data_IF_900279373865
#
_entry.id   IF_900279373865
#
_cell.length_a   1.000
_cell.length_b   1.000
_cell.length_c   1.000
_cell.angle_alpha   90.00
_cell.angle_beta   90.00
_cell.angle_gamma   90.00
#
_symmetry.space_group_name_H-M   'P 1'
#
loop_
_entity.id
_entity.type
_entity.pdbx_description
1 polymer ?
#
# COMPACT_ATOMS: atom_id res chain seq x y z
N UNK A 1 -10.97 1.14 -18.78
CA UNK A 1 -11.17 2.34 -18.18
C UNK A 1 -10.33 2.14 -16.96
N UNK A 2 -9.31 3.03 -16.55
CA UNK A 2 -8.64 3.06 -15.51
C UNK A 2 -8.60 3.76 -14.07
N UNK A 3 -8.36 3.20 -12.96
CA UNK A 3 -8.63 3.79 -12.16
C UNK A 3 -8.47 5.61 -11.88
N UNK A 4 -7.34 5.78 -12.19
CA UNK A 4 -7.01 7.31 -12.52
C UNK A 4 -8.05 7.66 -13.15
N UNK A 5 -8.59 7.26 -14.23
CA UNK A 5 -9.50 7.93 -15.13
C UNK A 5 -11.34 7.65 -14.05
N UNK A 6 -11.22 6.87 -13.60
CA UNK A 6 -12.75 6.87 -12.51
C UNK A 6 -12.87 7.65 -11.78
N UNK A 7 -11.10 8.20 -11.16
CA UNK A 7 -11.11 9.38 -9.92
C UNK A 7 -11.12 10.61 -10.36
N UNK A 8 -10.72 10.95 -11.43
CA UNK A 8 -10.68 12.18 -12.17
C UNK A 8 -12.62 12.54 -12.37
N UNK A 9 -13.51 12.10 -11.96
CA UNK A 9 -15.03 12.39 -12.18
C UNK A 9 -15.08 13.12 -11.03
N UNK A 10 -14.44 13.00 -9.76
CA UNK A 10 -14.68 13.63 -8.40
C UNK A 10 -13.71 14.29 -8.00
N UNK A 11 -14.46 15.97 -8.18
CA UNK A 11 -13.47 16.95 -7.76
C UNK A 11 -12.91 17.28 -6.88
N UNK A 12 -13.15 16.52 -5.50
CA UNK A 12 -12.32 16.92 -4.10
C UNK A 12 -11.14 15.54 -4.25
N UNK A 13 -10.90 14.93 -5.63
CA UNK A 13 -9.77 14.01 -6.00
C UNK A 13 -8.76 15.07 -6.76
N UNK A 14 -9.27 16.12 -7.54
CA UNK A 14 -8.73 16.46 -8.58
C UNK A 14 -6.86 16.55 -8.46
N UNK A 15 -6.46 17.37 -7.52
CA UNK A 15 -4.80 17.49 -7.06
C UNK A 15 -4.16 16.33 -6.99
N UNK A 16 -4.70 15.02 -6.52
CA UNK A 16 -4.45 13.88 -5.86
C UNK A 16 -4.25 13.04 -7.53
N UNK A 17 -5.23 13.16 -8.26
CA UNK A 17 -5.54 12.34 -9.66
C UNK A 17 -4.36 13.15 -10.51
N UNK A 18 -4.35 14.02 -10.56
CA UNK A 18 -3.58 15.08 -11.55
C UNK A 18 -1.68 14.70 -11.21
N UNK A 19 -1.45 14.59 -10.19
CA UNK A 19 -0.10 14.49 -9.61
C UNK A 19 0.08 13.06 -9.58
N UNK A 20 -0.77 12.23 -9.51
CA UNK A 20 -0.68 10.59 -10.20
C UNK A 20 -0.50 10.33 -11.29
N UNK A 21 -1.48 11.00 -11.91
CA UNK A 21 -1.24 10.77 -14.00
C UNK A 21 0.31 11.15 -14.10
N UNK A 22 0.81 12.69 -13.57
CA UNK A 22 1.87 13.45 -13.72
C UNK A 22 3.59 12.12 -13.74
N UNK A 23 3.23 11.68 -12.53
CA UNK A 23 3.94 9.91 -12.15
C UNK A 23 3.93 9.49 -13.15
N UNK A 24 2.46 9.19 -13.65
CA UNK A 24 2.38 7.85 -14.74
C UNK A 24 3.30 7.92 -15.56
N UNK A 25 2.77 9.09 -15.90
CA UNK A 25 3.45 9.35 -17.29
C UNK A 25 4.70 9.71 -16.98
N UNK A 26 5.69 10.76 -16.10
CA UNK A 26 6.84 10.78 -15.90
C UNK A 26 7.95 9.28 -15.90
N UNK A 27 7.00 8.57 -15.07
CA UNK A 27 7.81 7.24 -15.09
C UNK A 27 7.16 6.12 -16.20
N UNK A 28 6.53 6.32 -17.10
CA UNK A 28 5.98 5.25 -17.82
C UNK A 28 5.35 4.01 -17.47
N UNK A 29 4.12 4.59 -16.09
CA UNK A 29 3.67 3.41 -15.51
C UNK A 29 2.17 3.23 -16.01
N UNK A 30 1.31 2.11 -15.57
CA UNK A 30 0.35 1.70 -16.24
C UNK A 30 -0.88 2.60 -15.13
N UNK A 31 -1.87 3.89 -15.04
CA UNK A 31 -2.47 4.48 -14.62
C UNK A 31 -3.55 4.10 -13.02
N UNK A 32 -2.88 2.78 -12.90
CA UNK A 32 -3.77 1.81 -11.86
C UNK A 32 -3.38 2.15 -10.40
N UNK A 33 -4.49 2.46 -9.48
CA UNK A 33 -4.15 2.35 -8.37
C UNK A 33 -4.61 1.26 -7.52
N UNK A 34 -5.65 0.65 -7.99
CA UNK A 34 -5.86 -0.82 -7.11
C UNK A 34 -6.57 -1.49 -8.01
N UNK A 35 -6.76 -3.40 -7.65
CA UNK A 35 -7.63 -3.96 -8.96
C UNK A 35 -8.58 -4.12 -9.22
N UNK A 36 -9.78 -3.71 -7.61
CA UNK A 36 -10.73 -3.31 -7.51
C UNK A 36 -11.21 -2.20 -8.77
N UNK A 37 -10.68 -1.32 -8.47
CA UNK A 37 -11.40 -0.55 -9.82
C UNK A 37 -11.23 -1.10 -11.36
N UNK A 38 -10.21 -2.34 -11.67
CA UNK A 38 -10.08 -2.43 -12.84
C UNK A 38 -10.60 -3.99 -13.36
N UNK A 39 -11.88 -3.65 -13.79
CA UNK A 39 -12.69 -5.02 -14.27
C UNK A 39 -11.37 -6.33 -15.53
N UNK A 40 -10.60 -5.52 -15.60
CA UNK A 40 -9.74 -6.40 -16.86
C UNK A 40 -8.65 -7.13 -15.96
N UNK A 41 -8.74 -6.90 -14.79
CA UNK A 41 -7.59 -7.33 -14.16
C UNK A 41 -8.03 -8.13 -13.20
N UNK A 42 -9.25 -7.67 -12.51
CA UNK A 42 -10.29 -8.98 -11.82
C UNK A 42 -10.27 -10.01 -12.56
N UNK A 43 -10.74 -9.60 -13.99
CA UNK A 43 -11.00 -11.12 -15.22
C UNK A 43 -9.88 -11.70 -15.34
N UNK A 44 -8.98 -11.29 -15.44
CA UNK A 44 -7.33 -12.18 -16.01
C UNK A 44 -7.01 -12.75 -14.82
N UNK A 45 -7.01 -12.11 -13.50
CA UNK A 45 -6.31 -12.90 -12.43
C UNK A 45 -7.85 -14.27 -12.09
N UNK A 46 -8.91 -14.24 -12.43
CA UNK A 46 -9.59 -15.21 -11.88
C UNK A 46 -9.38 -16.08 -12.90
N UNK A 47 -9.25 -15.98 -14.05
CA UNK A 47 -9.11 -16.88 -15.34
C UNK A 47 -8.22 -17.76 -14.91
N UNK A 48 -6.77 -16.67 -14.78
CA UNK A 48 -5.67 -17.39 -14.29
C UNK A 48 -5.34 -18.28 -12.98
N UNK A 49 -6.08 -18.00 -12.35
CA UNK A 49 -6.67 -18.99 -10.49
C UNK A 49 -7.50 -19.69 -10.62
N UNK A 50 -8.61 -20.30 -12.08
CA UNK A 50 -9.17 -21.13 -12.04
C UNK A 50 -9.28 -22.24 -12.08
N UNK A 51 -7.76 -23.01 -13.38
CA UNK A 51 -7.36 -24.49 -13.13
C UNK A 51 -6.80 -24.95 -11.88
N UNK A 52 -6.61 -23.48 -11.03
CA UNK A 52 -5.34 -23.69 -9.89
C UNK A 52 -6.32 -23.78 -8.63
N UNK A 53 -7.23 -23.46 -8.14
CA UNK A 53 -7.95 -23.13 -6.38
C UNK A 53 -9.06 -23.28 -7.03
N UNK A 54 -9.93 -23.74 -7.95
CA UNK A 54 -11.27 -23.85 -8.00
C UNK A 54 -11.79 -24.71 -7.28
N UNK A 55 -11.18 -26.08 -6.98
CA UNK A 55 -11.67 -27.62 -6.69
C UNK A 55 -11.43 -26.97 -4.65
N UNK A 56 -10.26 -25.94 -4.54
CA UNK A 56 -9.99 -25.69 -2.97
C UNK A 56 -11.09 -24.81 -2.29
N UNK A 57 -11.42 -24.00 -4.03
CA UNK A 57 -13.02 -22.73 -3.94
C UNK A 57 -14.23 -23.53 -3.46
N UNK A 58 -14.03 -24.84 -4.18
CA UNK A 58 -15.73 -25.60 -3.89
C UNK A 58 -15.58 -26.21 -2.46
N UNK A 59 -14.43 -26.50 -1.70
CA UNK A 59 -14.15 -27.03 -0.37
C UNK A 59 -14.77 -25.89 0.41
N UNK A 60 -14.64 -25.00 -0.01
CA UNK A 60 -13.97 -24.08 1.43
C UNK A 60 -14.69 -22.31 1.60
N UNK A 61 -15.71 -22.63 -0.01
CA UNK A 61 -16.98 -21.46 -0.23
C UNK A 61 -17.39 -20.26 0.83
N UNK A 62 -17.64 -21.54 1.62
CA UNK A 62 -18.40 -20.45 2.67
C UNK A 62 -17.53 -20.28 4.24
N UNK A 63 -16.43 -20.16 3.77
CA UNK A 63 -15.19 -19.43 5.18
C UNK A 63 -14.05 -18.91 4.38
N UNK A 64 -14.16 -17.89 3.36
CA UNK A 64 -13.49 -16.96 2.84
C UNK A 64 -11.88 -17.47 3.25
N UNK A 65 -11.34 -16.86 5.07
CA UNK A 65 -9.95 -17.09 5.88
C UNK A 65 -9.87 -18.36 5.48
N UNK A 66 -10.09 -19.48 5.06
CA UNK A 66 -10.12 -21.08 5.42
C UNK A 66 -9.57 -21.06 4.10
N UNK A 67 -10.82 -20.72 2.99
CA UNK A 67 -9.93 -20.74 1.71
C UNK A 67 -8.99 -20.00 1.25
N UNK A 68 -8.86 -18.47 1.61
CA UNK A 68 -7.67 -18.28 1.37
C UNK A 68 -6.19 -18.99 1.84
N UNK A 69 -5.83 -19.48 3.30
CA UNK A 69 -5.09 -20.10 4.25
C UNK A 69 -5.00 -21.37 3.10
N UNK A 70 -5.56 -22.44 2.68
CA UNK A 70 -5.38 -23.47 2.06
C UNK A 70 -5.08 -23.03 0.64
N UNK A 71 -5.27 -21.89 -0.05
CA UNK A 71 -5.03 -21.64 -1.15
C UNK A 71 -3.44 -21.38 -1.24
N UNK A 72 -3.12 -20.94 -0.25
CA UNK A 72 -1.98 -19.98 -0.49
C UNK A 72 -0.99 -20.75 -0.18
N UNK A 73 -1.21 -22.16 0.61
CA UNK A 73 -0.54 -23.46 0.84
C UNK A 73 -0.36 -24.28 -0.19
N UNK A 74 -1.55 -24.43 -1.31
CA UNK A 74 -0.94 -25.04 -2.35
C UNK A 74 -0.26 -24.25 -3.18
N UNK A 75 -0.51 -23.09 -3.69
CA UNK A 75 0.46 -22.35 -3.78
C UNK A 75 1.64 -22.30 -3.55
N UNK A 76 2.65 -23.22 -2.52
CA UNK A 76 3.80 -22.74 -2.00
C UNK A 76 4.33 -20.99 -1.39
N UNK A 77 3.53 -20.37 -1.74
CA UNK A 77 3.23 -19.14 -1.07
C UNK A 77 3.52 -19.06 0.49
N UNK A 78 4.69 -18.12 1.05
CA UNK A 78 4.81 -18.44 2.04
C UNK A 78 4.04 -17.02 3.19
N UNK A 79 3.26 -17.89 4.49
CA UNK A 79 2.65 -16.88 5.43
C UNK A 79 3.63 -15.73 5.76
N UNK A 80 4.27 -14.82 5.20
CA UNK A 80 5.00 -13.61 5.86
C UNK A 80 4.52 -12.86 7.35
N UNK A 81 4.41 -13.45 8.12
CA UNK A 81 4.01 -13.19 9.77
C UNK A 81 4.95 -11.81 10.03
N UNK A 82 5.47 -10.88 9.33
CA UNK A 82 6.10 -9.53 9.42
C UNK A 82 5.07 -8.84 10.75
N UNK A 83 5.94 -8.30 11.78
CA UNK A 83 5.56 -7.47 12.46
C UNK A 83 4.98 -5.59 11.71
N UNK A 84 3.75 -5.73 11.96
CA UNK A 84 2.74 -4.53 11.39
C UNK A 84 2.51 -3.74 12.14
N UNK A 85 2.48 -2.48 11.57
CA UNK A 85 2.16 -1.12 12.23
C UNK A 85 1.10 -0.58 10.87
N UNK A 86 -0.33 -0.74 11.76
CA UNK A 86 -1.23 -0.88 10.98
C UNK A 86 -1.66 0.63 11.02
N UNK A 87 -1.15 1.64 11.69
CA UNK A 87 -1.43 2.97 11.41
C UNK A 87 -0.67 3.77 10.26
N UNK A 88 -0.06 5.09 10.36
CA UNK A 88 -0.14 5.61 9.21
C UNK A 88 2.04 5.80 9.37
N UNK A 89 2.60 5.41 8.40
CA UNK A 89 4.04 5.82 8.51
C UNK A 89 4.55 6.98 7.15
N UNK A 90 5.00 8.04 7.67
CA UNK A 90 5.34 8.98 6.64
C UNK A 90 7.08 9.19 6.45
N UNK A 91 7.71 9.08 5.16
CA UNK A 91 9.01 9.62 5.39
C UNK A 91 9.47 11.06 5.67
N UNK A 92 10.77 11.26 6.74
CA UNK A 92 10.73 12.20 7.03
C UNK A 92 12.53 12.89 6.46
N UNK A 93 12.78 11.43 6.11
CA UNK A 93 14.31 11.89 5.60
C UNK A 93 14.73 12.23 4.58
N UNK A 94 15.44 12.98 3.73
CA UNK A 94 16.08 13.22 2.56
C UNK A 94 15.80 12.43 1.37
N UNK A 95 15.87 10.92 2.13
CA UNK A 95 16.22 9.74 1.19
C UNK A 95 15.57 8.74 2.09
N UNK A 96 14.24 8.15 1.76
CA UNK A 96 14.27 6.97 2.05
C UNK A 96 13.75 5.59 1.16
N UNK A 97 14.30 4.70 0.93
CA UNK A 97 14.43 3.34 0.19
C UNK A 97 13.37 2.51 0.70
N UNK A 98 12.42 2.31 0.02
CA UNK A 98 10.80 1.12 0.80
C UNK A 98 11.16 0.07 -0.47
N UNK A 99 10.69 -0.89 0.01
CA UNK A 99 10.00 -2.30 -0.74
C UNK A 99 8.78 -2.48 -0.87
N UNK A 100 7.67 -2.37 -1.63
CA UNK A 100 6.26 -2.81 -1.44
C UNK A 100 6.17 -4.32 -1.22
N UNK A 101 5.10 -4.60 -0.44
CA UNK A 101 5.02 -5.88 -0.24
C UNK A 101 3.13 -6.53 -0.11
N UNK A 102 2.40 -5.57 -0.11
CA UNK A 102 0.92 -5.64 -0.43
C UNK A 102 0.35 -4.36 -1.16
N UNK A 103 -0.58 -5.06 -1.98
CA UNK A 103 -1.36 -3.97 -2.91
C UNK A 103 -2.78 -4.43 -2.34
N UNK A 104 -2.63 -4.72 -1.17
CA UNK A 104 -4.48 -4.73 -1.59
C UNK A 104 -5.20 -3.82 -0.73
N UNK A 105 -4.73 -2.87 -0.59
CA UNK A 105 -5.05 -1.72 0.09
C UNK A 105 -4.49 0.01 -0.22
N UNK A 106 -4.99 0.75 0.30
CA UNK A 106 -4.90 2.09 0.14
C UNK A 106 -4.80 2.87 1.58
N UNK A 107 -3.29 3.65 2.01
CA UNK A 107 -2.10 3.13 1.07
C UNK A 107 -1.61 1.68 1.19
N UNK A 108 -0.72 1.43 0.13
CA UNK A 108 -0.25 -0.17 0.35
C UNK A 108 0.66 -0.09 1.71
N UNK A 109 1.00 -1.58 1.79
CA UNK A 109 1.84 -1.90 2.57
C UNK A 109 3.68 -2.20 1.95
N UNK A 110 4.42 -1.66 2.67
CA UNK A 110 5.78 -1.26 2.42
C UNK A 110 6.97 -1.87 3.60
N UNK A 111 7.96 -2.28 3.05
CA UNK A 111 9.20 -2.52 4.40
C UNK A 111 10.08 -1.33 4.13
N UNK A 112 10.17 -0.13 5.43
CA UNK A 112 11.23 0.78 5.03
C UNK A 112 12.52 0.06 4.88
N UNK A 113 13.08 0.17 3.73
CA UNK A 113 14.76 -0.52 4.02
C UNK A 113 15.80 0.40 4.67
N UNK A 114 15.57 1.57 4.45
CA UNK A 114 16.31 2.89 4.78
C UNK A 114 16.23 3.58 4.89
N UNK A 115 16.30 4.42 5.67
CA UNK A 115 15.29 6.13 5.97
C UNK A 115 15.15 6.37 7.72
N UNK A 116 14.73 7.41 7.59
CA UNK A 116 13.78 7.72 8.96
C UNK A 116 12.30 8.16 8.31
N UNK A 117 11.37 7.63 9.24
CA UNK A 117 10.01 7.91 9.32
C UNK A 117 9.48 8.71 10.74
N UNK A 118 8.14 8.91 10.17
CA UNK A 118 7.67 9.44 11.29
C UNK A 118 6.42 8.56 11.72
N UNK A 119 5.69 7.61 12.58
CA UNK A 119 4.34 7.26 12.82
C UNK A 119 3.51 8.33 13.29
N UNK A 120 2.49 8.41 12.47
CA UNK A 120 1.21 9.13 12.84
C UNK A 120 0.20 8.39 12.86
N UNK A 121 -1.08 9.08 13.40
CA UNK A 121 -2.11 8.35 13.59
C UNK A 121 -3.39 9.33 12.57
N UNK A 122 -2.91 10.32 11.87
CA UNK A 122 -3.86 10.84 10.50
C UNK A 122 -2.97 11.50 9.20
N UNK A 123 -3.79 11.60 8.45
CA UNK A 123 -3.22 12.15 6.81
C UNK A 123 -3.06 13.74 7.41
N UNK A 124 -2.01 13.87 6.92
CA UNK A 124 -2.19 15.81 6.73
C UNK A 124 -1.62 16.17 5.18
N UNK A 125 -1.60 17.64 5.00
CA UNK A 125 -2.13 18.00 3.71
C UNK A 125 0.02 18.10 3.54
N UNK A 126 0.51 18.72 3.96
CA UNK A 126 1.64 18.58 3.89
C UNK A 126 2.50 18.33 5.40
N UNK A 127 3.83 18.38 4.65
CA UNK A 127 4.67 18.05 5.72
C UNK A 127 4.92 19.17 7.12
N UNK A 128 4.87 20.33 6.72
CA UNK A 128 4.77 21.68 7.32
C UNK A 128 3.28 21.35 8.45
N UNK A 129 2.33 21.42 8.01
CA UNK A 129 1.11 20.15 9.00
C UNK A 129 1.46 19.52 9.72
N UNK A 130 1.92 18.69 9.51
CA UNK A 130 2.29 17.52 10.73
C UNK A 130 3.59 17.69 11.30
N UNK A 131 4.43 18.89 10.79
CA UNK A 131 4.92 18.98 12.40
C UNK A 131 4.48 19.94 12.98
N UNK A 132 3.80 20.83 12.40
CA UNK A 132 3.15 22.24 13.51
C UNK A 132 2.31 21.37 14.54
N UNK A 133 1.66 19.86 14.20
CA UNK A 133 0.79 19.18 14.91
C UNK A 133 1.66 18.46 15.69
N UNK A 134 2.70 18.29 15.63
CA UNK A 134 3.50 17.58 16.24
C UNK A 134 4.00 18.75 17.54
N UNK A 135 4.19 19.60 17.22
CA UNK A 135 4.68 20.27 18.12
C UNK A 135 3.65 21.24 18.70
N UNK A 136 2.55 21.49 18.64
CA UNK A 136 1.49 21.71 18.98
C UNK A 136 0.72 20.64 19.96
N UNK A 137 1.66 19.58 19.85
CA UNK A 137 1.03 18.54 20.99
C UNK A 137 0.04 17.48 20.46
N UNK A 138 -0.60 17.91 19.36
CA UNK A 138 -1.76 16.99 18.45
C UNK A 138 -1.64 16.04 18.04
N UNK A 139 0.03 15.88 18.01
CA UNK A 139 0.11 13.86 17.26
C UNK A 139 0.65 13.50 17.91
N UNK A 140 1.60 12.08 17.34
CA UNK A 140 2.42 11.47 18.00
C UNK A 140 3.55 12.68 17.80
N UNK A 141 4.76 11.75 18.59
CA UNK A 141 6.10 11.97 18.48
C UNK A 141 6.91 10.68 18.69
N UNK A 142 7.14 10.33 17.52
CA UNK A 142 7.45 8.64 17.41
C UNK A 142 8.17 8.67 16.01
N UNK A 143 9.51 8.91 16.25
CA UNK A 143 10.69 8.98 14.76
C UNK A 143 11.03 7.28 14.77
N UNK A 144 11.29 7.16 13.83
CA UNK A 144 11.60 5.42 13.93
C UNK A 144 12.83 5.54 12.42
N UNK A 145 14.17 4.97 12.84
CA UNK A 145 15.22 5.08 11.61
C UNK A 145 15.23 3.20 11.28
N UNK A 146 15.21 3.14 10.38
CA UNK A 146 15.30 1.71 9.30
C UNK A 146 16.69 1.39 8.50
N UNK A 147 16.94 0.32 9.25
CA UNK A 147 18.15 -0.39 7.95
C UNK A 147 18.26 -1.73 7.72
N UNK A 148 17.90 -2.02 6.53
CA UNK A 148 18.09 -3.52 6.06
C UNK A 148 16.38 -4.27 6.46
N UNK A 149 15.35 -3.08 6.86
CA UNK A 149 13.98 -2.98 6.87
C UNK A 149 13.56 -3.17 8.59
N UNK A 150 14.75 -3.36 9.49
CA UNK A 150 14.84 -3.58 11.27
C UNK A 150 15.14 -1.85 11.19
N UNK A 151 14.17 -1.84 12.81
CA UNK A 151 14.68 -0.73 13.23
C UNK A 151 16.02 -0.56 13.90
N UNK A 152 16.87 0.32 13.59
CA UNK A 152 17.84 0.40 14.45
C UNK A 152 18.16 1.60 15.51
N UNK A 153 17.09 2.62 15.54
CA UNK A 153 16.97 3.56 16.58
C UNK A 153 15.36 4.21 16.52
N UNK A 154 15.46 4.45 17.72
CA UNK A 154 13.43 5.20 18.03
C UNK A 154 13.90 6.18 18.27
N UNK A 155 12.90 7.67 18.75
CA UNK A 155 12.96 8.65 19.37
C UNK A 155 11.38 8.95 19.68
N UNK A 156 10.71 8.26 20.86
CA UNK A 156 9.44 8.31 21.55
C UNK A 156 9.35 9.16 22.67
N UNK A 157 8.83 10.48 22.22
CA UNK A 157 8.52 11.91 22.86
C UNK A 157 6.85 11.28 23.58
N UNK A 158 6.20 11.01 22.31
CA UNK A 158 4.89 10.67 23.01
C UNK A 158 3.49 9.80 22.05
N UNK A 159 3.12 9.24 22.97
CA UNK A 159 2.05 8.29 22.07
C UNK A 159 0.83 8.62 22.45
N UNK A 160 -0.09 9.22 21.70
CA UNK A 160 -1.60 9.22 22.20
C UNK A 160 -2.17 8.60 21.73
N UNK A 161 -2.95 9.00 20.26
CA UNK A 161 -3.79 7.83 19.40
C UNK A 161 -3.37 6.36 18.89
N UNK A 162 -2.03 5.96 18.88
CA UNK A 162 -1.96 4.65 18.55
C UNK A 162 -1.50 3.83 19.99
N UNK A 163 -1.78 2.39 19.52
CA UNK A 163 -1.93 1.34 20.48
C UNK A 163 -0.30 1.13 21.18
N UNK A 164 0.01 1.50 22.18
CA UNK A 164 1.52 1.50 22.52
C UNK A 164 1.97 -0.02 22.60
N UNK A 165 0.96 -0.62 22.55
CA UNK A 165 1.53 -2.34 22.40
C UNK A 165 2.22 -2.62 21.30
N UNK A 166 1.33 -2.03 20.35
CA UNK A 166 1.58 -2.37 18.80
C UNK A 166 2.97 -1.71 18.60
N UNK A 167 3.04 -0.56 18.97
CA UNK A 167 4.36 0.70 18.83
C UNK A 167 5.75 -0.51 19.77
N UNK A 168 5.22 -0.44 20.77
CA UNK A 168 6.26 -1.16 21.01
C UNK A 168 6.82 -2.72 20.75
N UNK A 169 5.36 -3.39 19.53
CA UNK A 169 6.14 -4.62 18.95
C UNK A 169 6.87 -4.10 17.92
N UNK A 170 6.73 -2.96 17.29
CA UNK A 170 7.23 -2.80 16.08
C UNK A 170 8.91 -1.92 16.57
N UNK A 171 8.90 -1.07 17.54
CA UNK A 171 10.26 -0.49 17.44
C UNK A 171 11.39 -1.63 18.38
N UNK A 172 10.62 -2.67 19.19
CA UNK A 172 11.32 -3.35 19.04
C UNK A 172 11.62 -4.72 18.58
N UNK A 173 11.12 -4.77 17.17
CA UNK A 173 11.06 -5.75 16.23
C UNK A 173 12.72 -5.89 16.51
N UNK A 174 13.30 -7.55 15.74
CA UNK A 174 13.96 -7.76 15.18
C UNK A 174 14.45 -7.90 13.58
N UNK A 175 13.10 -8.02 13.88
CA UNK A 175 12.97 -8.44 11.95
C UNK A 175 12.07 -7.44 10.85
N UNK A 176 12.53 -7.21 9.95
CA UNK A 176 11.60 -6.49 9.09
C UNK A 176 10.24 -6.09 9.55
N UNK A 177 10.25 -4.81 9.38
CA UNK A 177 8.75 -4.40 9.66
C UNK A 177 7.67 -3.88 8.22
N UNK A 178 6.58 -4.14 8.17
CA UNK A 178 5.48 -4.01 7.52
C UNK A 178 4.83 -2.70 7.83
N UNK A 179 4.79 -1.55 7.29
CA UNK A 179 4.28 -0.38 7.40
C UNK A 179 3.01 0.08 6.67
N UNK A 180 1.90 0.92 6.57
CA UNK A 180 1.29 1.29 5.38
C UNK A 180 1.93 2.92 5.62
N UNK A 181 2.60 2.43 4.26
CA UNK A 181 3.34 3.86 3.39
C UNK A 181 2.44 5.17 3.08
N UNK A 182 2.19 5.98 3.68
CA UNK A 182 1.21 6.82 3.47
C UNK A 182 2.30 8.08 3.25
N UNK A 183 1.97 9.38 2.75
CA UNK A 183 2.06 10.37 2.42
C UNK A 183 1.30 11.64 2.43
N UNK A 184 2.22 12.72 2.55
CA UNK A 184 0.80 13.74 2.47
C UNK A 184 -0.03 13.92 1.32
N UNK A 185 -1.08 14.67 2.09
CA UNK A 185 -2.44 14.40 1.01
C UNK A 185 -2.27 14.27 -0.22
N UNK A 186 -1.16 15.56 -1.15
CA UNK A 186 -0.95 15.86 -2.33
C UNK A 186 -0.66 14.47 -3.39
N UNK A 187 0.14 13.63 -2.62
CA UNK A 187 1.05 12.14 -3.08
C UNK A 187 0.22 11.21 -2.19
N UNK A 188 -0.99 11.18 -2.07
CA UNK A 188 -1.37 9.92 -1.36
C UNK A 188 -1.67 8.61 -2.32
N UNK A 189 -2.36 8.85 -3.54
CA UNK A 189 -2.12 7.54 -4.40
C UNK A 189 -1.13 7.58 -5.00
N UNK A 190 -0.10 8.41 -5.46
CA UNK A 190 1.20 7.77 -5.78
C UNK A 190 1.99 6.09 -5.19
N UNK A 191 2.04 6.21 -3.70
CA UNK A 191 2.28 5.00 -3.01
C UNK A 191 1.80 3.32 -3.76
N UNK A 192 0.24 3.73 -3.73
CA UNK A 192 -0.56 2.94 -5.05
C UNK A 192 -0.10 2.92 -6.23
N UNK A 193 0.40 3.36 -6.94
CA UNK A 193 0.12 4.09 -7.92
C UNK A 193 1.84 2.91 -8.58
N UNK A 194 2.54 3.01 -7.80
CA UNK A 194 4.09 2.75 -7.89
C UNK A 194 3.88 1.22 -7.49
N UNK A 195 3.24 0.71 -6.01
CA UNK A 195 2.76 -0.73 -5.89
C UNK A 195 1.97 -1.56 -6.87
N UNK A 196 1.18 -1.03 -7.59
CA UNK A 196 0.39 -1.59 -8.93
C UNK A 196 1.49 -1.87 -9.64
N UNK A 197 2.61 -1.32 -10.05
CA UNK A 197 3.89 -1.53 -11.32
C UNK A 197 5.23 -1.97 -10.88
N UNK A 198 5.32 -2.60 -9.84
CA UNK A 198 5.87 -3.23 -9.09
C UNK A 198 5.76 -4.96 -8.74
N UNK A 199 6.72 -5.66 -8.88
CA UNK A 199 6.48 -6.76 -8.26
C UNK A 199 6.91 -7.22 -6.76
N UNK A 200 5.65 -7.23 -5.80
CA UNK A 200 5.89 -7.44 -4.53
C UNK A 200 7.27 -8.09 -3.87
N UNK A 201 7.83 -7.67 -2.85
CA UNK A 201 9.00 -8.34 -2.45
C UNK A 201 10.54 -8.45 -3.38
N UNK A 202 10.18 -8.06 -4.54
CA UNK A 202 10.88 -8.28 -5.79
C UNK A 202 10.99 -6.39 -5.94
N UNK A 203 10.76 -5.67 -5.34
CA UNK A 203 11.32 -4.59 -5.73
C UNK A 203 12.01 -2.90 -4.49
N UNK A 204 12.62 -2.28 -5.52
CA UNK A 204 13.15 -1.42 -5.02
C UNK A 204 12.66 0.07 -5.20
N UNK A 205 12.23 1.22 -4.57
CA UNK A 205 11.46 2.42 -4.74
C UNK A 205 12.47 3.39 -3.92
N UNK A 206 12.71 4.28 -4.29
CA UNK A 206 13.62 5.75 -3.51
C UNK A 206 12.27 6.67 -3.50
N UNK A 207 12.59 7.46 -2.16
CA UNK A 207 11.78 8.41 -2.02
C UNK A 207 12.62 9.54 -1.30
N UNK A 208 12.94 10.96 -2.48
CA UNK A 208 13.39 11.79 -2.00
C UNK A 208 12.39 12.87 -2.07
N UNK A 209 12.62 12.91 -0.20
CA UNK A 209 12.59 14.94 -0.04
C UNK A 209 12.97 15.60 -0.07
N UNK A 210 12.27 16.67 -0.47
CA UNK A 210 13.29 17.97 -0.45
C UNK A 210 11.95 19.39 -0.04
N UNK A 211 12.03 19.66 1.43
CA UNK A 211 11.31 20.58 2.29
C UNK A 211 9.49 19.38 1.55
N UNK A 212 8.52 20.16 0.93
CA UNK A 212 7.66 19.86 0.57
C UNK A 212 7.15 19.15 -0.21
N UNK A 213 8.09 18.80 -0.94
CA UNK A 213 7.91 18.11 -2.80
C UNK A 213 8.75 16.71 -2.23
N UNK A 214 8.25 15.71 -3.17
CA UNK A 214 8.57 14.46 -3.15
C UNK A 214 9.23 13.81 -4.73
N UNK A 215 9.69 13.03 -4.26
CA UNK A 215 10.48 12.93 -6.17
C UNK A 215 10.58 11.36 -5.62
N UNK A 216 10.35 10.24 -6.88
CA UNK A 216 10.14 8.98 -6.22
C UNK A 216 10.90 8.79 -7.57
N UNK A 217 12.05 7.14 -7.47
CA UNK A 217 12.41 6.25 -8.74
C UNK A 217 12.14 5.15 -8.24
N UNK A 218 11.81 4.07 -9.18
CA UNK A 218 12.22 2.81 -9.38
C UNK A 218 13.12 2.08 -10.06
N UNK A 219 13.93 2.00 -8.91
CA UNK A 219 15.51 1.03 -8.76
C UNK A 219 15.34 -0.08 -9.70
N UNK A 220 14.29 -0.95 -8.85
CA UNK A 220 13.97 -2.50 -9.38
C UNK A 220 12.60 -3.26 -9.06
N UNK A 221 12.24 -3.75 -9.97
CA UNK A 221 11.02 -4.62 -9.72
C UNK A 221 10.10 -4.04 -11.00
N UNK A 222 10.29 -2.74 -11.52
CA UNK A 222 9.65 -2.43 -12.98
C UNK A 222 8.83 -3.58 -13.47
N UNK A 223 7.74 -3.27 -13.90
CA UNK A 223 7.18 -4.24 -14.78
C UNK A 223 6.73 -3.50 -16.14
N UNK A 224 6.54 -4.58 -17.19
CA UNK A 224 5.50 -4.27 -18.26
C UNK A 224 4.17 -3.82 -17.88
N UNK A 225 3.55 -2.96 -19.02
CA UNK A 225 2.13 -2.55 -18.26
C UNK A 225 0.47 -4.01 -18.65
N UNK A 226 1.49 -4.78 -19.66
CA UNK A 226 0.60 -6.31 -19.76
C UNK A 226 0.47 -6.87 -18.65
N UNK A 227 2.15 -6.76 -18.08
CA UNK A 227 2.31 -7.89 -16.43
C UNK A 227 1.23 -7.40 -15.69
N UNK A 228 1.29 -5.56 -15.35
CA UNK A 228 0.49 -5.25 -14.78
C UNK A 228 -1.06 -5.67 -15.08
N UNK A 229 -1.32 -5.51 -16.47
CA UNK A 229 -3.20 -5.82 -16.50
C UNK A 229 -3.31 -6.99 -16.63
N UNK A 230 -1.92 -8.03 -16.47
CA UNK A 230 -2.48 -10.08 -15.89
C UNK A 230 -2.89 -9.51 -14.31
N UNK A 231 -2.53 -8.75 -13.54
CA UNK A 231 -2.14 -8.87 -12.27
C UNK A 231 -1.27 -9.61 -11.68
N UNK A 232 -0.19 -9.83 -12.55
CA UNK A 232 1.46 -10.31 -11.85
C UNK A 232 1.63 -9.32 -10.52
N UNK A 233 1.81 -7.98 -10.74
CA UNK A 233 1.98 -7.46 -9.61
C UNK A 233 1.42 -7.26 -8.55
N UNK A 234 -0.22 -8.39 -8.17
CA UNK A 234 -0.50 -8.41 -7.17
C UNK A 234 0.04 -9.62 -6.40
N UNK A 235 -0.08 -8.99 -5.04
CA UNK A 235 0.37 -10.08 -3.94
C UNK A 235 -0.36 -11.06 -4.25
N UNK A 236 0.05 -12.25 -3.94
CA UNK A 236 -0.61 -13.53 -4.20
C UNK A 236 -2.06 -13.86 -3.06
N UNK A 237 -2.02 -13.34 -1.78
CA UNK A 237 -3.00 -13.17 -0.99
C UNK A 237 -4.36 -12.26 -1.31
N UNK A 238 -3.85 -11.54 -1.98
CA UNK A 238 -4.83 -10.33 -2.99
C UNK A 238 -5.39 -10.98 -3.98
N UNK A 239 -4.51 -12.19 -4.20
CA UNK A 239 -5.46 -12.37 -5.70
C UNK A 239 -6.48 -13.65 -5.36
N UNK A 240 -5.90 -14.63 -4.18
CA UNK A 240 -6.87 -15.32 -3.92
C UNK A 240 -7.95 -14.49 -3.70
N UNK A 241 -8.00 -13.62 -2.72
CA UNK A 241 -8.99 -12.45 -2.09
C UNK A 241 -10.26 -12.28 -3.26
N UNK A 242 -9.51 -11.32 -4.69
CA UNK A 242 -10.34 -10.74 -5.77
C UNK A 242 -10.88 -12.44 -6.14
N UNK A 243 -10.62 -14.06 -6.63
CA UNK A 243 -10.59 -14.54 -6.84
C UNK A 243 -12.43 -15.22 -5.98
N UNK A 244 -12.25 -14.94 -4.70
CA UNK A 244 -12.31 -15.77 -3.44
C UNK A 244 -14.29 -14.48 -3.91
N UNK A 245 -14.20 -13.32 -3.91
CA UNK A 245 -14.44 -11.83 -3.89
C UNK A 245 -15.58 -12.28 -5.21
N UNK A 246 -15.08 -12.26 -6.35
CA UNK A 246 -15.61 -12.51 -7.42
C UNK A 246 -16.34 -13.46 -7.76
N UNK A 247 -16.31 -14.86 -6.94
CA UNK A 247 -16.60 -16.25 -7.49
C UNK A 247 -18.13 -16.18 -6.18
N UNK A 248 -17.86 -15.34 -5.50
CA UNK A 248 -19.03 -15.51 -4.48
C UNK A 248 -19.77 -14.24 -4.28
N UNK A 249 -19.90 -13.42 -5.39
CA UNK A 249 -21.19 -11.72 -5.93
C UNK A 249 -20.41 -11.08 -4.94
N UNK A 250 -19.67 -11.03 -4.21
CA UNK A 250 -19.31 -10.23 -2.96
C UNK A 250 -18.25 -8.94 -3.12
N UNK A 251 -17.95 -8.65 -4.78
CA UNK A 251 -17.16 -7.66 -5.23
C UNK A 251 -17.86 -6.76 -4.47
N UNK A 252 -17.10 -5.63 -3.66
CA UNK A 252 -17.91 -4.11 -3.62
C UNK A 252 -17.68 -3.51 -4.52
N UNK A 253 -18.87 -2.36 -4.68
CA UNK A 253 -18.82 -1.77 -6.06
C UNK A 253 -17.95 -0.82 -5.83
N UNK A 254 -17.47 -0.31 -7.27
CA UNK A 254 -16.55 0.56 -7.43
C UNK A 254 -16.99 1.88 -6.46
N UNK A 255 -18.17 2.37 -6.29
CA UNK A 255 -18.51 3.28 -5.88
C UNK A 255 -18.61 3.61 -4.43
N UNK A 256 -18.39 2.22 -3.75
CA UNK A 256 -18.32 2.54 -2.22
C UNK A 256 -17.09 2.09 -2.17
N UNK A 257 -16.22 1.47 -3.19
CA UNK A 257 -14.42 1.82 -2.64
C UNK A 257 -14.05 3.40 -2.56
N UNK A 258 -14.90 4.05 -3.76
CA UNK A 258 -14.63 5.35 -3.83
C UNK A 258 -14.72 6.32 -2.72
N UNK A 259 -15.97 6.35 -2.53
CA UNK A 259 -16.80 6.97 -1.56
C UNK A 259 -15.37 6.89 0.28
N UNK A 260 -15.19 5.32 0.35
CA UNK A 260 -13.83 4.82 1.46
C UNK A 260 -12.91 5.29 1.26
N UNK A 261 -12.55 5.64 0.03
CA UNK A 261 -10.82 6.33 -0.54
C UNK A 261 -11.26 7.79 -0.57
N UNK A 262 -12.64 8.20 -0.57
CA UNK A 262 -12.90 9.66 -0.24
C UNK A 262 -12.95 10.39 1.15
N UNK A 263 -13.57 9.82 2.22
CA UNK A 263 -13.47 9.79 3.72
C UNK A 263 -12.20 9.21 4.12
N UNK A 264 -11.69 9.18 3.86
CA UNK A 264 -10.02 8.69 4.51
C UNK A 264 -9.23 9.98 3.95
N UNK A 265 -9.65 10.53 3.33
CA UNK A 265 -8.54 11.80 2.27
C UNK A 265 -8.92 13.12 2.81
N UNK A 266 -10.74 13.29 3.53
CA UNK A 266 -11.52 14.04 3.21
C UNK A 266 -12.32 14.44 4.82
#
# INVERSE_FOLDING_TARGET
>A
MSSLNILSAYNQLDTLVDIAKKYSTEMNLVPVIHAYLEDKIISNVVKSLETVVRNLYEQYKFERTTFIKNALKSLNFPDENLPFYPYYTIPISEETIVKFIDNSSIPPKAIIIQGEVRFTFMLYSSFSELEEHVRNRQDEDIIVKFEDGKVIKYDRRRNIFTDANVVNKIVYSKSQVAVNLTLPKKYYLVPSLLAMNVIPHGNKVIIRRKNEDLNFEIVDGKVSGEKVMSGETLNPKFKLEIYYDYKSKRLLSKEDIIKGLISKII
#
